data_IF_051294986359
#
_entry.id   IF_051294986359
#
_cell.length_a   1.000
_cell.length_b   1.000
_cell.length_c   1.000
_cell.angle_alpha   90.00
_cell.angle_beta   90.00
_cell.angle_gamma   90.00
#
_symmetry.space_group_name_H-M   'P 1'
#
loop_
_entity.id
_entity.type
_entity.pdbx_description
1 polymer ?
2 polymer ?
3 polymer ?
4 non-polymer ?
5 water ?
#
loop_
_entity_poly.entity_id
_entity_poly.type
_entity_poly.pdbx_seq_one_letter_code
_entity_poly.pdbx_strand_id
2 'polydeoxyribonucleotide' '(DG)(DA)(DA)(DC)(DA)(DC)(DC)(DA)(DC)(DA)(DC)(DA)(DA)(DC)(DA)(DC)(DC)(DC)(DA)(DC)(DA)(DC)(DA)(DC)(DC)(DA)(DG)(DG)(DT)(DG)(DT)' ?
3 'polydeoxyribonucleotide' '(DA)(DC)(DC)(DT)(DG)(DG)(DT)(DG)(DT)(DG)(DT)(DG)(DG)(DG)(DT)(DG)(DT)(DT)(DG)(DT)(DG)(DT)(DG)(DG)(DT)(DG)(DT)(DT)(DC)(DA)(DC)' ?
#
# COMPACT_ATOMS: atom_id res chain seq x y z
N UNK A 1 23.11 -26.10 9.98
CA UNK A 1 22.29 -25.23 10.83
C UNK A 1 23.07 -24.73 12.06
N UNK A 2 22.68 -23.55 12.60
CA UNK A 2 23.31 -22.91 13.76
C UNK A 2 22.29 -22.28 14.74
N UNK A 3 22.49 -22.49 16.06
CA UNK A 3 21.60 -22.00 17.13
C UNK A 3 21.70 -20.50 17.43
N UNK A 4 20.56 -19.89 17.82
CA UNK A 4 20.43 -18.46 18.16
C UNK A 4 20.63 -18.23 19.65
N UNK A 5 21.68 -17.46 20.01
CA UNK A 5 21.94 -17.10 21.41
C UNK A 5 21.12 -15.88 21.80
N UNK A 6 20.95 -15.65 23.12
CA UNK A 6 20.23 -14.49 23.68
C UNK A 6 20.92 -13.17 23.27
N UNK A 7 22.29 -13.20 23.09
CA UNK A 7 23.13 -12.09 22.63
C UNK A 7 22.62 -11.63 21.26
N UNK A 8 22.51 -12.59 20.30
CA UNK A 8 22.02 -12.37 18.94
C UNK A 8 20.56 -11.90 18.95
N UNK A 9 19.67 -12.63 19.67
CA UNK A 9 18.23 -12.34 19.79
C UNK A 9 18.00 -10.87 20.19
N UNK A 10 18.65 -10.42 21.27
CA UNK A 10 18.53 -9.07 21.76
C UNK A 10 19.14 -8.04 20.85
N UNK A 11 20.07 -8.48 19.95
CA UNK A 11 20.68 -7.59 18.97
C UNK A 11 19.70 -7.41 17.81
N UNK A 12 18.99 -8.49 17.38
CA UNK A 12 17.92 -8.45 16.33
C UNK A 12 16.88 -7.38 16.75
N UNK A 13 16.34 -7.52 17.99
CA UNK A 13 15.38 -6.59 18.60
C UNK A 13 15.88 -5.15 18.65
N UNK A 14 17.17 -4.90 18.98
CA UNK A 14 17.68 -3.54 19.03
C UNK A 14 17.75 -2.88 17.65
N UNK A 15 17.89 -3.67 16.59
CA UNK A 15 17.89 -3.16 15.21
C UNK A 15 16.47 -2.73 14.81
N UNK A 16 15.49 -3.63 15.06
CA UNK A 16 14.06 -3.47 14.78
C UNK A 16 13.43 -2.24 15.50
N UNK A 17 13.79 -1.99 16.77
CA UNK A 17 13.33 -0.83 17.54
C UNK A 17 13.91 0.44 16.94
N UNK A 18 15.10 0.34 16.30
CA UNK A 18 15.83 1.45 15.68
C UNK A 18 15.42 1.66 14.22
N UNK A 19 14.75 0.66 13.61
CA UNK A 19 14.21 0.69 12.25
C UNK A 19 12.77 0.15 12.28
N UNK A 20 11.82 0.84 12.98
CA UNK A 20 10.47 0.29 13.13
C UNK A 20 9.71 0.08 11.83
N UNK A 21 9.76 1.02 10.88
CA UNK A 21 9.08 0.94 9.56
C UNK A 21 9.43 -0.37 8.84
N UNK A 22 10.68 -0.81 8.98
CA UNK A 22 11.17 -2.00 8.29
C UNK A 22 10.87 -3.35 8.96
N UNK A 23 10.08 -3.36 10.07
CA UNK A 23 9.73 -4.59 10.83
C UNK A 23 9.33 -5.79 9.92
N UNK A 24 8.45 -5.55 8.93
CA UNK A 24 8.01 -6.64 8.04
C UNK A 24 8.83 -6.80 6.73
N UNK A 25 9.97 -6.09 6.59
CA UNK A 25 10.80 -6.24 5.40
C UNK A 25 11.60 -7.55 5.42
N UNK A 26 12.38 -7.75 4.37
CA UNK A 26 13.26 -8.87 4.17
C UNK A 26 14.72 -8.35 4.16
N UNK A 27 14.92 -7.18 3.52
CA UNK A 27 16.19 -6.45 3.41
C UNK A 27 16.77 -6.07 4.75
N UNK A 28 15.92 -5.75 5.77
CA UNK A 28 16.39 -5.36 7.10
C UNK A 28 17.12 -6.52 7.80
N UNK A 29 16.55 -7.74 7.67
CA UNK A 29 17.08 -8.95 8.29
C UNK A 29 18.28 -9.44 7.53
N UNK A 30 18.37 -9.05 6.23
CA UNK A 30 19.51 -9.32 5.37
C UNK A 30 20.63 -8.40 5.73
N UNK A 31 20.30 -7.25 6.35
CA UNK A 31 21.32 -6.30 6.80
C UNK A 31 22.00 -6.74 8.13
N UNK A 32 21.21 -7.32 9.06
CA UNK A 32 21.67 -7.85 10.35
C UNK A 32 22.57 -9.05 10.09
N UNK A 33 22.21 -9.91 9.12
CA UNK A 33 23.02 -11.09 8.75
C UNK A 33 24.48 -10.72 8.56
N UNK A 34 24.75 -9.50 8.05
CA UNK A 34 26.11 -9.00 7.83
C UNK A 34 26.87 -8.75 9.18
N UNK A 35 26.12 -8.68 10.32
CA UNK A 35 26.62 -8.41 11.69
C UNK A 35 26.63 -9.67 12.60
N UNK A 36 25.86 -10.69 12.23
CA UNK A 36 25.74 -11.96 12.94
C UNK A 36 26.26 -12.97 11.90
N UNK A 37 27.53 -13.40 11.99
CA UNK A 37 28.10 -14.28 10.95
C UNK A 37 27.25 -15.44 10.43
N UNK A 38 27.23 -16.56 11.19
CA UNK A 38 26.56 -17.83 10.89
C UNK A 38 25.04 -17.82 10.59
N UNK A 39 24.38 -16.66 10.67
CA UNK A 39 22.93 -16.57 10.43
C UNK A 39 22.51 -15.87 9.12
N UNK A 40 21.44 -16.34 8.48
CA UNK A 40 20.97 -15.77 7.21
C UNK A 40 19.84 -14.78 7.45
N UNK A 41 19.47 -14.02 6.41
CA UNK A 41 18.37 -13.06 6.50
C UNK A 41 17.07 -13.78 6.80
N UNK A 42 16.87 -14.96 6.15
CA UNK A 42 15.72 -15.82 6.34
C UNK A 42 15.61 -16.23 7.81
N UNK A 43 16.65 -16.87 8.35
CA UNK A 43 16.68 -17.32 9.74
C UNK A 43 16.43 -16.19 10.72
N UNK A 44 17.13 -15.08 10.52
CA UNK A 44 17.00 -13.89 11.36
C UNK A 44 15.55 -13.39 11.30
N UNK A 45 14.96 -13.26 10.09
CA UNK A 45 13.59 -12.80 9.91
C UNK A 45 12.55 -13.77 10.49
N UNK A 46 12.70 -15.11 10.28
CA UNK A 46 11.78 -16.08 10.87
C UNK A 46 11.87 -16.02 12.39
N UNK A 47 13.11 -15.93 12.92
CA UNK A 47 13.42 -15.85 14.35
C UNK A 47 12.72 -14.66 14.98
N UNK A 48 12.78 -13.50 14.33
CA UNK A 48 12.17 -12.32 14.87
C UNK A 48 10.68 -12.57 14.92
N UNK A 49 10.08 -12.73 13.75
CA UNK A 49 8.65 -12.97 13.49
C UNK A 49 8.01 -13.97 14.47
N UNK A 50 8.65 -15.13 14.65
CA UNK A 50 8.12 -16.24 15.45
C UNK A 50 8.37 -16.20 16.97
N UNK A 51 9.64 -16.09 17.39
CA UNK A 51 10.02 -16.15 18.79
C UNK A 51 10.39 -14.81 19.47
N UNK A 52 10.54 -13.71 18.71
CA UNK A 52 11.02 -12.42 19.25
C UNK A 52 10.11 -11.22 19.13
N UNK A 53 9.24 -11.18 18.07
CA UNK A 53 8.27 -10.09 17.83
C UNK A 53 7.45 -9.80 19.08
N UNK A 54 7.01 -10.91 19.78
CA UNK A 54 6.25 -10.92 21.03
C UNK A 54 6.97 -10.27 22.20
N UNK A 55 8.29 -10.03 22.06
CA UNK A 55 9.11 -9.37 23.08
C UNK A 55 9.49 -7.96 22.57
N UNK A 56 8.71 -7.38 21.66
CA UNK A 56 9.09 -6.05 21.20
C UNK A 56 9.06 -5.01 22.32
N UNK A 57 7.99 -4.98 23.14
CA UNK A 57 7.83 -4.11 24.32
C UNK A 57 7.74 -2.62 23.95
N UNK A 58 8.78 -2.09 23.35
CA UNK A 58 8.84 -0.71 22.88
C UNK A 58 9.59 -0.69 21.53
N UNK A 59 9.56 0.47 20.85
CA UNK A 59 10.32 0.78 19.64
C UNK A 59 10.77 2.23 19.84
N UNK A 60 11.65 2.77 18.96
CA UNK A 60 12.03 4.17 19.06
C UNK A 60 11.23 4.99 18.07
N UNK A 61 10.78 6.21 18.46
CA UNK A 61 10.01 7.01 17.50
C UNK A 61 10.86 7.61 16.38
N UNK A 62 10.32 7.53 15.17
CA UNK A 62 10.95 7.98 13.93
C UNK A 62 10.11 9.06 13.28
N UNK A 63 10.66 9.73 12.25
CA UNK A 63 9.93 10.74 11.49
C UNK A 63 9.22 10.03 10.32
N UNK A 64 8.55 10.80 9.43
CA UNK A 64 7.85 10.26 8.28
C UNK A 64 8.80 9.71 7.19
N UNK A 65 9.99 10.35 7.07
CA UNK A 65 11.03 10.17 6.04
C UNK A 65 12.19 9.10 6.12
N UNK A 66 12.23 8.12 7.03
CA UNK A 66 11.35 7.82 8.13
C UNK A 66 12.11 7.16 9.27
N UNK A 67 13.27 7.78 9.65
CA UNK A 67 14.22 7.43 10.73
C UNK A 67 14.98 8.73 11.01
N UNK A 68 15.15 9.21 12.27
CA UNK A 68 14.81 8.71 13.60
C UNK A 68 14.74 9.96 14.52
N UNK A 69 13.75 10.02 15.45
CA UNK A 69 13.53 11.17 16.35
C UNK A 69 14.43 11.18 17.60
N UNK A 70 14.86 12.39 17.99
CA UNK A 70 15.65 12.74 19.18
C UNK A 70 15.01 13.97 19.82
N UNK A 71 15.07 14.05 21.15
CA UNK A 71 14.53 15.19 21.88
C UNK A 71 15.49 16.40 21.79
N UNK A 72 15.28 17.42 22.67
CA UNK A 72 16.14 18.60 22.76
C UNK A 72 17.54 18.25 23.30
N UNK A 73 17.62 17.27 24.23
CA UNK A 73 18.86 16.81 24.88
C UNK A 73 19.57 15.62 24.20
N UNK A 74 19.21 15.35 22.95
CA UNK A 74 19.80 14.32 22.08
C UNK A 74 19.70 12.87 22.55
N UNK A 75 18.51 12.48 23.02
CA UNK A 75 18.20 11.14 23.51
C UNK A 75 17.08 10.53 22.68
N UNK A 76 17.10 9.20 22.53
CA UNK A 76 16.08 8.47 21.79
C UNK A 76 14.77 8.42 22.57
N UNK A 77 13.63 8.29 21.86
CA UNK A 77 12.34 8.26 22.53
C UNK A 77 11.69 6.91 22.39
N UNK A 78 11.50 6.23 23.53
CA UNK A 78 10.85 4.92 23.61
C UNK A 78 9.36 5.13 23.37
N UNK A 79 8.79 4.33 22.45
CA UNK A 79 7.36 4.39 22.11
C UNK A 79 6.71 3.02 22.14
N UNK A 80 5.42 3.00 22.55
CA UNK A 80 4.58 1.82 22.59
C UNK A 80 3.61 1.84 21.37
N UNK A 81 3.95 2.57 20.29
CA UNK A 81 3.08 2.66 19.12
C UNK A 81 3.84 2.48 17.78
N UNK A 82 3.35 1.60 16.89
CA UNK A 82 4.06 1.35 15.63
C UNK A 82 3.89 2.44 14.57
N UNK A 83 4.97 2.84 13.89
CA UNK A 83 4.81 3.84 12.82
C UNK A 83 4.45 3.08 11.53
N UNK A 84 3.87 3.75 10.52
CA UNK A 84 3.52 3.05 9.28
C UNK A 84 4.68 2.25 8.73
N UNK A 85 4.44 1.13 8.06
CA UNK A 85 5.49 0.36 7.43
C UNK A 85 5.80 0.97 6.03
N UNK A 86 6.39 0.18 5.11
CA UNK A 86 6.71 0.72 3.79
C UNK A 86 5.52 0.78 2.83
N UNK A 87 4.67 -0.27 2.81
CA UNK A 87 3.52 -0.34 1.90
C UNK A 87 2.17 -0.30 2.66
N UNK A 88 1.15 0.38 2.07
CA UNK A 88 -0.18 0.51 2.66
C UNK A 88 -1.17 -0.31 1.83
N UNK A 89 -2.00 -1.13 2.50
CA UNK A 89 -2.99 -1.98 1.84
C UNK A 89 -4.11 -1.15 1.20
N UNK A 90 -4.75 -1.67 0.14
CA UNK A 90 -5.89 -0.94 -0.39
C UNK A 90 -7.15 -1.44 0.29
N UNK A 91 -8.00 -0.49 0.70
CA UNK A 91 -9.24 -0.74 1.38
C UNK A 91 -10.42 -0.70 0.41
N UNK A 92 -11.61 -1.19 0.86
CA UNK A 92 -12.81 -1.15 0.05
C UNK A 92 -13.27 0.31 -0.10
N UNK A 93 -13.10 1.13 0.97
CA UNK A 93 -13.48 2.55 0.97
C UNK A 93 -12.63 3.34 -0.01
N UNK A 94 -11.37 2.94 -0.18
CA UNK A 94 -10.42 3.53 -1.11
C UNK A 94 -10.76 3.12 -2.54
N UNK A 95 -11.03 1.81 -2.75
CA UNK A 95 -11.37 1.28 -4.07
C UNK A 95 -12.62 1.95 -4.61
N UNK A 96 -13.62 2.17 -3.74
CA UNK A 96 -14.89 2.83 -4.11
C UNK A 96 -14.66 4.28 -4.37
N UNK A 97 -13.78 4.93 -3.57
CA UNK A 97 -13.44 6.35 -3.74
C UNK A 97 -12.89 6.57 -5.11
N UNK A 98 -11.96 5.70 -5.55
CA UNK A 98 -11.34 5.83 -6.85
C UNK A 98 -12.35 5.61 -7.96
N UNK A 99 -13.20 4.56 -7.86
CA UNK A 99 -14.18 4.26 -8.92
C UNK A 99 -15.00 5.49 -9.22
N UNK A 100 -15.68 6.01 -8.18
CA UNK A 100 -16.52 7.21 -8.21
C UNK A 100 -15.75 8.39 -8.81
N UNK A 101 -14.47 8.60 -8.38
CA UNK A 101 -13.64 9.69 -8.91
C UNK A 101 -13.48 9.56 -10.41
N UNK A 102 -13.17 8.33 -10.89
CA UNK A 102 -13.03 8.04 -12.33
C UNK A 102 -14.41 8.10 -13.03
N UNK A 103 -15.44 7.50 -12.44
CA UNK A 103 -16.76 7.62 -13.04
C UNK A 103 -17.11 9.12 -13.14
N UNK A 104 -16.58 9.96 -12.23
CA UNK A 104 -16.89 11.39 -12.27
C UNK A 104 -16.10 12.03 -13.40
N UNK A 105 -14.82 11.72 -13.50
CA UNK A 105 -13.98 12.29 -14.57
C UNK A 105 -14.58 11.92 -15.91
N UNK A 106 -14.80 10.62 -16.14
CA UNK A 106 -15.41 10.07 -17.35
C UNK A 106 -16.70 10.79 -17.70
N UNK A 107 -17.54 11.12 -16.68
CA UNK A 107 -18.79 11.89 -16.87
C UNK A 107 -18.42 13.30 -17.36
N UNK A 108 -17.50 14.02 -16.64
CA UNK A 108 -17.03 15.38 -16.97
C UNK A 108 -16.50 15.47 -18.40
N UNK A 109 -15.81 14.42 -18.89
CA UNK A 109 -15.28 14.37 -20.24
C UNK A 109 -16.42 14.18 -21.29
N UNK A 110 -17.09 13.01 -21.27
CA UNK A 110 -18.18 12.62 -22.19
C UNK A 110 -19.34 13.62 -22.40
N UNK A 111 -19.70 14.40 -21.37
CA UNK A 111 -20.86 15.31 -21.43
C UNK A 111 -20.56 16.76 -21.13
N UNK A 112 -19.36 17.07 -20.58
CA UNK A 112 -18.94 18.43 -20.23
C UNK A 112 -19.96 19.10 -19.29
N UNK A 113 -20.39 18.35 -18.23
CA UNK A 113 -21.41 18.84 -17.29
C UNK A 113 -20.98 18.89 -15.81
N UNK A 114 -20.48 17.77 -15.27
CA UNK A 114 -20.05 17.67 -13.87
C UNK A 114 -21.16 17.60 -12.81
N UNK A 115 -21.27 16.45 -12.09
CA UNK A 115 -22.22 16.35 -10.97
C UNK A 115 -21.52 16.78 -9.65
N UNK A 116 -22.24 17.22 -8.61
CA UNK A 116 -23.69 17.38 -8.46
C UNK A 116 -24.09 18.78 -8.93
N UNK A 117 -23.82 19.11 -10.20
CA UNK A 117 -24.10 20.42 -10.75
C UNK A 117 -24.82 20.40 -12.13
N UNK A 118 -24.43 21.34 -13.00
CA UNK A 118 -24.93 21.53 -14.34
C UNK A 118 -24.04 22.48 -15.11
N UNK A 119 -23.28 21.95 -16.10
CA UNK A 119 -22.35 22.62 -17.03
C UNK A 119 -21.01 23.09 -16.47
N UNK A 120 -19.93 22.82 -17.23
CA UNK A 120 -18.56 23.17 -16.88
C UNK A 120 -17.83 23.70 -18.11
N UNK A 140 -26.87 29.36 -23.35
CA UNK A 140 -27.78 28.42 -22.67
C UNK A 140 -29.20 28.96 -22.44
N UNK A 141 -30.29 28.12 -22.49
CA UNK A 141 -30.37 26.65 -22.61
C UNK A 141 -30.08 26.01 -21.22
N UNK A 142 -30.36 24.71 -20.96
CA UNK A 142 -30.83 23.63 -21.80
C UNK A 142 -31.76 22.75 -20.92
N UNK A 143 -32.67 23.39 -20.16
CA UNK A 143 -33.61 22.73 -19.24
C UNK A 143 -32.86 22.16 -18.02
N UNK A 144 -32.89 22.83 -16.85
CA UNK A 144 -32.19 22.26 -15.67
C UNK A 144 -32.69 20.88 -15.27
N UNK A 145 -31.80 19.91 -15.26
CA UNK A 145 -32.14 18.55 -14.90
C UNK A 145 -32.11 17.57 -16.05
N UNK A 146 -31.89 18.06 -17.28
CA UNK A 146 -31.82 17.24 -18.49
C UNK A 146 -30.51 16.44 -18.58
N UNK A 147 -29.50 16.83 -17.79
CA UNK A 147 -28.15 16.26 -17.72
C UNK A 147 -28.18 14.72 -17.57
N UNK A 148 -27.55 13.98 -18.49
CA UNK A 148 -27.56 12.51 -18.43
C UNK A 148 -27.69 11.93 -17.03
N UNK A 149 -26.84 12.40 -16.08
CA UNK A 149 -26.74 12.05 -14.65
C UNK A 149 -27.17 10.66 -14.19
N UNK A 150 -26.31 9.89 -13.54
CA UNK A 150 -24.86 9.91 -13.25
C UNK A 150 -24.73 8.58 -12.58
N UNK A 151 -25.67 8.34 -11.65
CA UNK A 151 -25.86 7.12 -10.89
C UNK A 151 -26.22 6.04 -11.91
N UNK A 152 -27.02 6.45 -12.94
CA UNK A 152 -27.47 5.67 -14.08
C UNK A 152 -26.40 5.61 -15.16
N UNK A 153 -25.49 6.61 -15.23
CA UNK A 153 -24.40 6.60 -16.20
C UNK A 153 -23.48 5.40 -15.94
N UNK A 154 -23.20 4.61 -17.00
CA UNK A 154 -22.31 3.46 -16.96
C UNK A 154 -21.18 3.71 -17.93
N UNK A 155 -19.95 3.76 -17.38
CA UNK A 155 -18.62 3.86 -18.00
C UNK A 155 -18.50 2.95 -19.22
N UNK A 156 -19.14 1.77 -19.16
CA UNK A 156 -19.12 0.75 -20.19
C UNK A 156 -17.65 0.28 -20.49
N UNK A 157 -17.28 0.41 -21.76
CA UNK A 157 -16.02 0.02 -22.38
C UNK A 157 -14.87 1.00 -22.06
N UNK A 158 -15.22 2.26 -21.66
CA UNK A 158 -14.31 3.38 -21.41
C UNK A 158 -13.22 3.09 -20.43
N UNK A 159 -11.97 3.41 -20.82
CA UNK A 159 -10.80 3.19 -20.00
C UNK A 159 -9.83 4.38 -19.90
N UNK A 160 -10.25 5.51 -20.46
CA UNK A 160 -9.50 6.77 -20.47
C UNK A 160 -9.83 7.59 -21.69
N UNK A 161 -9.11 8.67 -22.04
CA UNK A 161 -7.92 9.24 -21.39
C UNK A 161 -8.08 9.87 -20.01
N UNK A 162 -7.02 9.74 -19.22
CA UNK A 162 -6.88 10.28 -17.89
C UNK A 162 -5.59 11.09 -17.90
N UNK A 163 -5.67 12.38 -17.58
CA UNK A 163 -4.44 13.18 -17.55
C UNK A 163 -3.68 12.86 -16.28
N UNK A 164 -2.38 13.27 -16.21
CA UNK A 164 -1.56 13.05 -15.00
C UNK A 164 -2.19 13.91 -13.89
N UNK A 165 -2.77 15.09 -14.28
CA UNK A 165 -3.50 16.01 -13.42
C UNK A 165 -4.38 15.21 -12.42
N UNK A 166 -5.10 14.18 -12.93
CA UNK A 166 -5.99 13.32 -12.18
C UNK A 166 -5.38 12.61 -11.00
N UNK A 167 -4.44 11.67 -11.25
CA UNK A 167 -3.81 10.91 -10.17
C UNK A 167 -2.95 11.75 -9.21
N UNK A 168 -2.52 12.95 -9.65
CA UNK A 168 -1.76 13.87 -8.81
C UNK A 168 -2.75 14.48 -7.83
N UNK A 169 -3.83 15.10 -8.35
CA UNK A 169 -4.91 15.71 -7.58
C UNK A 169 -5.53 14.68 -6.64
N UNK A 170 -5.85 13.49 -7.17
CA UNK A 170 -6.42 12.39 -6.38
C UNK A 170 -5.55 12.00 -5.18
N UNK A 171 -4.23 11.85 -5.40
CA UNK A 171 -3.30 11.52 -4.32
C UNK A 171 -3.08 12.74 -3.42
N UNK A 172 -3.27 13.96 -3.97
CA UNK A 172 -3.14 15.18 -3.18
C UNK A 172 -4.27 15.16 -2.14
N UNK A 173 -5.52 14.91 -2.59
CA UNK A 173 -6.71 14.80 -1.75
C UNK A 173 -6.70 13.55 -0.84
N UNK A 174 -6.40 12.38 -1.43
CA UNK A 174 -6.33 11.09 -0.73
C UNK A 174 -4.86 10.64 -0.61
N UNK A 175 -4.22 11.03 0.50
CA UNK A 175 -2.80 10.79 0.78
C UNK A 175 -2.36 9.36 1.10
N UNK A 176 -3.27 8.48 1.60
CA UNK A 176 -3.01 7.08 1.99
C UNK A 176 -2.09 6.36 1.00
N UNK A 177 -2.34 6.55 -0.30
CA UNK A 177 -1.49 5.98 -1.32
C UNK A 177 -0.97 7.09 -2.22
N UNK A 178 0.19 6.84 -2.89
CA UNK A 178 0.83 7.81 -3.79
C UNK A 178 0.24 7.81 -5.20
N UNK A 179 0.64 8.84 -6.00
CA UNK A 179 0.22 9.03 -7.39
C UNK A 179 0.28 7.70 -8.16
N UNK A 180 1.48 7.10 -8.21
CA UNK A 180 1.78 5.87 -8.93
C UNK A 180 1.05 4.72 -8.36
N UNK A 181 0.89 4.71 -7.03
CA UNK A 181 0.20 3.64 -6.30
C UNK A 181 -1.20 3.56 -6.81
N UNK A 182 -1.87 4.74 -6.83
CA UNK A 182 -3.23 4.99 -7.29
C UNK A 182 -3.45 4.62 -8.72
N UNK A 183 -2.58 5.08 -9.63
CA UNK A 183 -2.69 4.75 -11.05
C UNK A 183 -2.62 3.25 -11.26
N UNK A 184 -1.71 2.54 -10.55
CA UNK A 184 -1.57 1.11 -10.77
C UNK A 184 -2.74 0.34 -10.24
N UNK A 185 -3.46 0.92 -9.27
CA UNK A 185 -4.68 0.28 -8.77
C UNK A 185 -5.73 0.42 -9.88
N UNK A 186 -6.08 1.67 -10.28
CA UNK A 186 -6.98 1.96 -11.39
C UNK A 186 -6.65 1.04 -12.58
N UNK A 187 -5.38 0.92 -12.88
CA UNK A 187 -4.91 0.13 -14.00
C UNK A 187 -5.06 -1.39 -13.84
N UNK A 188 -4.42 -1.97 -12.81
CA UNK A 188 -4.39 -3.41 -12.63
C UNK A 188 -5.54 -4.07 -11.94
N UNK A 189 -6.28 -3.28 -11.12
CA UNK A 189 -7.46 -3.68 -10.35
C UNK A 189 -8.75 -3.10 -10.88
N UNK A 190 -8.94 -1.76 -10.86
CA UNK A 190 -10.21 -1.17 -11.33
C UNK A 190 -10.61 -1.57 -12.73
N UNK A 191 -9.75 -1.29 -13.74
CA UNK A 191 -9.98 -1.62 -15.15
C UNK A 191 -10.14 -3.14 -15.36
N UNK A 192 -9.53 -3.96 -14.46
CA UNK A 192 -9.63 -5.42 -14.46
C UNK A 192 -11.05 -5.88 -14.08
N UNK A 193 -11.55 -5.44 -12.90
CA UNK A 193 -12.88 -5.76 -12.34
C UNK A 193 -13.98 -5.01 -13.08
N UNK A 194 -13.65 -3.78 -13.43
CA UNK A 194 -14.55 -2.88 -14.13
C UNK A 194 -14.99 -1.79 -13.18
N UNK A 195 -14.90 -0.51 -13.65
CA UNK A 195 -15.30 0.68 -12.89
C UNK A 195 -16.75 0.53 -12.45
N UNK A 196 -17.63 0.08 -13.37
CA UNK A 196 -19.02 -0.08 -13.02
C UNK A 196 -19.24 -1.24 -12.11
N UNK A 197 -18.58 -2.38 -12.40
CA UNK A 197 -18.81 -3.58 -11.59
C UNK A 197 -18.47 -3.40 -10.11
N UNK A 198 -17.39 -2.70 -9.79
CA UNK A 198 -17.09 -2.43 -8.40
C UNK A 198 -18.08 -1.47 -7.78
N UNK A 199 -18.54 -0.43 -8.51
CA UNK A 199 -19.52 0.43 -7.87
C UNK A 199 -20.76 -0.42 -7.57
N UNK A 200 -21.21 -1.21 -8.55
CA UNK A 200 -22.35 -2.12 -8.41
C UNK A 200 -22.19 -3.11 -7.24
N UNK A 201 -20.95 -3.64 -7.01
CA UNK A 201 -20.65 -4.61 -5.96
C UNK A 201 -20.70 -3.95 -4.61
N UNK A 202 -19.87 -2.91 -4.38
CA UNK A 202 -19.74 -2.16 -3.11
C UNK A 202 -21.15 -1.69 -2.58
N UNK A 203 -21.95 -1.11 -3.49
CA UNK A 203 -23.26 -0.59 -3.17
C UNK A 203 -24.22 -1.72 -2.76
N UNK A 204 -24.04 -2.90 -3.40
CA UNK A 204 -24.81 -4.12 -3.13
C UNK A 204 -24.49 -4.68 -1.78
N UNK A 205 -23.21 -4.82 -1.42
CA UNK A 205 -22.88 -5.35 -0.09
C UNK A 205 -23.46 -4.48 1.02
N UNK A 206 -23.31 -3.15 0.90
CA UNK A 206 -23.88 -2.15 1.82
C UNK A 206 -25.39 -2.37 1.94
N UNK A 207 -26.05 -2.55 0.77
CA UNK A 207 -27.50 -2.79 0.70
C UNK A 207 -27.83 -4.06 1.46
N UNK A 208 -27.07 -5.13 1.26
CA UNK A 208 -27.32 -6.38 1.97
C UNK A 208 -26.77 -6.41 3.42
N UNK A 209 -26.51 -5.21 3.99
CA UNK A 209 -25.97 -5.01 5.34
C UNK A 209 -24.63 -5.72 5.62
N UNK A 210 -23.95 -6.08 4.51
CA UNK A 210 -22.64 -6.71 4.44
C UNK A 210 -21.55 -5.59 4.31
N UNK A 211 -20.29 -5.92 4.65
CA UNK A 211 -19.19 -4.97 4.54
C UNK A 211 -18.33 -5.31 3.28
N UNK A 212 -18.30 -4.41 2.28
CA UNK A 212 -17.56 -4.70 1.04
C UNK A 212 -16.08 -4.90 1.23
N UNK A 213 -15.51 -5.75 0.40
CA UNK A 213 -14.12 -6.09 0.43
C UNK A 213 -13.40 -5.41 -0.73
N UNK A 214 -12.12 -4.95 -0.52
CA UNK A 214 -11.36 -4.42 -1.65
C UNK A 214 -11.18 -5.56 -2.64
N UNK A 215 -11.07 -5.22 -3.93
CA UNK A 215 -10.87 -6.26 -4.94
C UNK A 215 -9.48 -6.88 -4.71
N UNK A 216 -9.38 -8.18 -4.84
CA UNK A 216 -8.16 -8.92 -4.57
C UNK A 216 -7.94 -9.94 -5.67
N UNK A 217 -6.73 -10.48 -5.77
CA UNK A 217 -6.34 -11.51 -6.71
C UNK A 217 -6.50 -11.24 -8.18
N UNK A 218 -6.20 -10.02 -8.62
CA UNK A 218 -6.25 -9.63 -10.04
C UNK A 218 -4.85 -9.34 -10.66
N UNK A 219 -3.76 -9.94 -10.13
CA UNK A 219 -2.47 -9.57 -10.72
C UNK A 219 -2.07 -10.38 -11.94
N UNK A 220 -2.69 -10.13 -13.10
CA UNK A 220 -2.24 -10.86 -14.26
C UNK A 220 -0.97 -10.23 -14.83
N UNK A 221 0.14 -10.99 -14.81
CA UNK A 221 1.45 -10.59 -15.34
C UNK A 221 2.10 -11.80 -16.09
N UNK A 222 2.52 -11.66 -17.39
CA UNK A 222 3.15 -12.81 -18.07
C UNK A 222 4.38 -13.33 -17.32
N UNK A 223 4.50 -14.67 -17.34
CA UNK A 223 5.52 -15.47 -16.67
C UNK A 223 6.95 -14.96 -16.86
N UNK A 224 7.65 -14.71 -15.73
CA UNK A 224 9.04 -14.29 -15.72
C UNK A 224 9.92 -15.38 -15.08
N UNK A 225 10.07 -16.60 -15.72
CA UNK A 225 10.97 -17.62 -15.17
C UNK A 225 12.35 -17.00 -15.22
N UNK A 226 13.32 -17.51 -14.47
CA UNK A 226 14.59 -16.79 -14.30
C UNK A 226 14.14 -15.74 -13.30
N UNK A 227 14.97 -14.78 -12.87
CA UNK A 227 14.46 -13.77 -11.88
C UNK A 227 14.06 -14.51 -10.57
N UNK A 228 15.05 -14.87 -9.73
CA UNK A 228 14.77 -15.62 -8.49
C UNK A 228 13.63 -15.11 -7.62
N UNK A 229 12.89 -16.02 -6.97
CA UNK A 229 11.83 -15.66 -6.04
C UNK A 229 12.29 -14.57 -5.05
N UNK A 230 11.53 -13.48 -4.91
CA UNK A 230 11.94 -12.45 -3.95
C UNK A 230 11.63 -12.90 -2.52
N UNK A 231 12.26 -12.24 -1.55
CA UNK A 231 12.01 -12.54 -0.15
C UNK A 231 12.59 -13.86 0.27
N UNK A 232 13.88 -14.05 -0.02
CA UNK A 232 14.65 -15.26 0.26
C UNK A 232 16.13 -14.88 0.27
N UNK A 233 16.56 -14.22 1.38
CA UNK A 233 17.94 -13.78 1.62
C UNK A 233 18.62 -14.92 2.32
N UNK A 234 19.27 -15.77 1.52
CA UNK A 234 19.89 -17.01 2.00
C UNK A 234 21.39 -16.90 2.17
N UNK A 235 22.03 -18.03 2.54
CA UNK A 235 23.48 -18.18 2.69
C UNK A 235 24.12 -18.03 1.31
N UNK A 236 23.32 -18.32 0.25
CA UNK A 236 23.61 -18.17 -1.17
C UNK A 236 23.32 -16.69 -1.49
N UNK A 237 24.05 -15.81 -0.78
CA UNK A 237 23.98 -14.35 -0.78
C UNK A 237 22.80 -13.81 0.04
N UNK A 238 22.99 -13.38 1.33
CA UNK A 238 24.22 -13.24 2.14
C UNK A 238 25.39 -12.82 1.29
N UNK A 239 26.48 -13.64 1.26
CA UNK A 239 27.69 -13.50 0.44
C UNK A 239 27.86 -12.07 -0.16
N UNK A 240 27.92 -11.08 0.75
CA UNK A 240 27.96 -9.65 0.45
C UNK A 240 29.25 -9.15 -0.17
N UNK A 241 30.41 -9.75 0.22
CA UNK A 241 31.78 -9.39 -0.19
C UNK A 241 32.12 -7.88 0.02
N UNK A 242 31.30 -7.22 0.89
CA UNK A 242 31.35 -5.81 1.26
C UNK A 242 31.21 -5.65 2.79
X LIG D 1 -29.07 21.75 -15.57
#
# INVERSE_FOLDING_TARGET
KASFTDEEDEFILDVVRKNPTRRTTHTLYDEISHYVPNHTGNSIRHRFRVYLSKRLEYVYEVDKFGKLVRDDDGNLIKTKVLPPSIKRKFSADEDYTLAIAVKKQFYRDLFQIDPDTGRSLITDEDTPTAIARRNMTMDPNHVPGSEPNFAAYRTQSRRGPIAREFFKHFAEEHAAHTENAWRDRFRKFLLAYGIDDYISYYEAEKAQNREPEPMKNLTNRPKRPGVPTPGNYNSAAKRARN
CA CA
#
